data_IF_054438360297
#
_entry.id   IF_054438360297
#
_cell.length_a   1.000
_cell.length_b   1.000
_cell.length_c   1.000
_cell.angle_alpha   90.00
_cell.angle_beta   90.00
_cell.angle_gamma   90.00
#
_symmetry.space_group_name_H-M   'P 1'
#
loop_
_entity.id
_entity.type
_entity.pdbx_description
1 polymer ?
#
# COMPACT_ATOMS: atom_id res chain seq x y z
N UNK A 1 16.06 -0.46 13.74
CA UNK A 1 15.37 -0.45 12.69
C UNK A 1 14.81 0.79 12.46
N UNK A 2 14.95 1.17 10.87
CA UNK A 2 15.15 2.68 10.53
C UNK A 2 13.58 2.62 9.92
N UNK A 3 12.28 3.49 10.35
CA UNK A 3 11.40 3.79 9.76
C UNK A 3 11.51 4.67 8.57
N UNK A 4 10.76 4.69 7.10
CA UNK A 4 9.58 3.77 7.11
C UNK A 4 9.91 2.50 6.09
N UNK A 5 9.38 1.00 6.59
CA UNK A 5 9.86 -0.26 5.87
C UNK A 5 9.69 -0.01 4.89
N UNK A 6 10.28 -0.81 3.16
CA UNK A 6 9.11 -0.70 2.17
C UNK A 6 9.26 -2.35 1.92
N UNK A 7 8.17 -2.44 1.98
CA UNK A 7 7.91 -3.76 0.82
C UNK A 7 6.98 -3.76 0.06
N UNK A 8 7.62 -4.92 -1.37
CA UNK A 8 7.11 -4.96 -2.78
C UNK A 8 5.69 -5.79 -2.81
N UNK A 9 4.72 -5.77 -2.85
CA UNK A 9 3.45 -6.84 -3.01
C UNK A 9 3.01 -6.37 -4.46
N UNK A 10 2.97 -7.48 -5.20
CA UNK A 10 2.24 -7.45 -6.73
C UNK A 10 2.41 -6.52 -7.58
N UNK A 11 4.32 -5.93 -7.44
CA UNK A 11 4.95 -4.79 -7.77
C UNK A 11 4.52 -3.52 -7.58
N UNK A 12 3.35 -3.61 -5.95
CA UNK A 12 3.38 -1.86 -6.12
C UNK A 12 4.09 -2.31 -4.83
N UNK A 13 5.22 -0.62 -4.23
CA UNK A 13 5.64 -0.37 -3.37
C UNK A 13 4.12 -0.25 -1.83
N UNK A 14 4.56 -0.19 -0.63
CA UNK A 14 3.81 -0.55 0.21
C UNK A 14 5.25 -0.06 1.69
N UNK A 15 4.64 1.12 2.04
CA UNK A 15 5.31 1.75 3.18
C UNK A 15 5.04 1.53 4.34
N UNK A 16 5.42 0.47 5.73
CA UNK A 16 5.10 0.43 6.88
C UNK A 16 6.03 1.62 7.73
N UNK A 17 5.36 2.29 8.51
CA UNK A 17 5.31 3.34 9.41
C UNK A 17 5.81 2.69 10.59
N UNK A 18 6.39 3.18 11.57
CA UNK A 18 7.10 3.28 12.87
C UNK A 18 5.63 2.53 14.19
N UNK A 19 5.47 1.41 14.57
CA UNK A 19 4.87 0.73 15.04
C UNK A 19 4.32 1.64 16.36
N UNK A 20 5.17 2.30 17.17
CA UNK A 20 4.72 3.52 17.76
C UNK A 20 3.78 4.29 17.29
N UNK A 21 3.57 4.88 16.20
CA UNK A 21 2.23 5.86 15.27
C UNK A 21 1.02 4.56 15.76
N UNK A 22 0.37 4.73 16.81
CA UNK A 22 -0.81 3.74 16.92
C UNK A 22 -2.25 4.15 15.80
N UNK A 23 -1.83 5.03 14.85
CA UNK A 23 -2.32 5.22 13.81
C UNK A 23 -2.66 4.55 12.12
N UNK A 24 -3.03 4.90 11.06
CA UNK A 24 -2.96 4.21 9.98
C UNK A 24 -1.06 4.20 9.64
N UNK A 25 -0.51 2.75 9.66
CA UNK A 25 0.99 2.56 9.24
C UNK A 25 1.44 2.39 7.94
N UNK A 26 0.18 1.74 7.12
CA UNK A 26 0.84 0.83 6.21
C UNK A 26 0.21 1.66 4.90
N UNK A 27 0.80 2.51 3.89
CA UNK A 27 0.68 3.59 2.89
C UNK A 27 0.99 2.93 1.89
N UNK A 28 0.02 2.44 0.83
CA UNK A 28 0.49 2.37 -0.93
C UNK A 28 1.34 3.52 -1.79
N UNK A 29 2.41 3.06 -2.46
CA UNK A 29 3.49 4.17 -3.32
C UNK A 29 2.44 3.80 -4.44
N UNK A 30 2.17 4.95 -5.22
CA UNK A 30 1.70 4.65 -6.76
C UNK A 30 3.10 5.12 -7.98
N UNK A 31 2.63 4.46 -9.05
CA UNK A 31 3.69 5.03 -10.23
C UNK A 31 3.47 6.44 -9.76
N UNK A 32 5.05 7.12 -10.09
CA UNK A 32 5.37 8.49 -9.88
C UNK A 32 5.24 9.16 -8.43
N UNK A 33 5.52 8.05 -7.30
CA UNK A 33 6.24 8.17 -6.09
C UNK A 33 5.10 9.12 -5.26
N UNK A 34 3.67 9.24 -5.54
CA UNK A 34 2.94 9.82 -5.11
C UNK A 34 2.39 8.65 -3.78
N UNK A 35 1.69 9.13 -2.79
CA UNK A 35 1.86 7.82 -1.41
C UNK A 35 0.23 8.49 -1.48
N UNK A 36 -0.65 7.10 -1.30
CA UNK A 36 -1.91 6.73 -1.41
C UNK A 36 -2.40 6.74 0.03
N UNK A 37 -3.21 6.22 0.10
CA UNK A 37 -4.26 6.29 1.14
C UNK A 37 -3.82 5.53 2.37
N UNK A 38 -3.53 5.74 3.79
CA UNK A 38 -3.09 5.21 4.90
C UNK A 38 -4.07 3.70 5.42
N UNK A 39 -3.54 2.62 5.78
CA UNK A 39 -4.59 1.23 6.26
C UNK A 39 -3.58 1.28 7.67
N UNK A 40 -4.80 0.64 8.45
CA UNK A 40 -4.30 0.25 10.10
C UNK A 40 -3.30 -1.37 9.50
N UNK A 41 -3.25 -2.09 8.98
CA UNK A 41 -2.53 -3.31 8.63
C UNK A 41 -1.99 -3.67 7.19
N UNK A 42 -1.58 -4.21 7.20
CA UNK A 42 -0.77 -4.66 6.05
C UNK A 42 -2.01 -5.38 5.25
N UNK A 43 -2.36 -6.45 6.00
CA UNK A 43 -3.76 -7.24 5.17
C UNK A 43 -4.64 -6.00 4.21
N UNK A 44 -4.92 -5.26 5.20
CA UNK A 44 -5.98 -3.99 4.66
C UNK A 44 -5.43 -3.41 2.93
N UNK A 45 -4.15 -2.74 3.30
CA UNK A 45 -3.31 -2.74 2.38
C UNK A 45 -3.44 -3.93 0.93
N UNK A 46 -3.06 -4.54 1.44
CA UNK A 46 -3.01 -5.69 0.26
C UNK A 46 -3.75 -5.79 -0.22
N UNK A 47 -5.50 -6.23 0.23
CA UNK A 47 -6.98 -6.45 -0.50
C UNK A 47 -7.21 -5.04 -1.10
N UNK A 48 -6.30 -3.77 -1.04
CA UNK A 48 -7.32 -2.74 -1.35
C UNK A 48 -5.94 -2.72 -3.25
N UNK A 49 -5.22 -2.86 -2.97
CA UNK A 49 -4.20 -3.27 -4.11
C UNK A 49 -4.67 -4.66 -4.80
N UNK A 50 -5.28 -5.75 -4.30
CA UNK A 50 -5.52 -6.44 -5.01
C UNK A 50 -6.90 -6.00 -5.61
N UNK A 51 -8.29 -5.65 -5.24
CA UNK A 51 -9.23 -4.69 -5.69
C UNK A 51 -9.03 -3.67 -6.80
N UNK A 52 -7.79 -2.99 -6.59
CA UNK A 52 -7.58 -2.06 -7.64
C UNK A 52 -7.02 -2.82 -9.04
N UNK A 53 -6.30 -4.06 -8.34
CA UNK A 53 -5.66 -4.41 -9.83
C UNK A 53 -6.61 -5.77 -10.51
N UNK A 54 -7.68 -5.95 -9.97
CA UNK A 54 -9.00 -6.44 -10.53
C UNK A 54 -9.68 -5.55 -11.08
N UNK A 55 -9.43 -4.42 -10.29
CA UNK A 55 -11.08 -3.55 -11.16
C UNK A 55 -9.95 -3.22 -12.77
N UNK A 56 -8.43 -2.77 -12.71
CA UNK A 56 -8.49 -2.04 -13.35
C UNK A 56 -8.27 -3.03 -14.98
N UNK A 57 -8.10 -4.46 -14.70
CA UNK A 57 -8.17 -5.60 -15.90
C UNK A 57 -9.91 -5.39 -16.49
N UNK A 58 -10.64 -4.99 -15.80
CA UNK A 58 -12.04 -4.66 -16.36
C UNK A 58 -12.22 -3.30 -17.32
N UNK A 59 -10.94 -2.48 -17.19
CA UNK A 59 -11.12 -0.73 -17.76
C UNK A 59 -10.49 -1.07 -19.10
N UNK A 60 -10.33 -2.19 -19.77
CA UNK A 60 -9.70 -2.72 -20.72
C UNK A 60 -10.73 -3.36 -21.97
N UNK A 61 -11.32 -2.40 -23.11
CA UNK A 61 -12.50 -2.64 -23.36
C UNK A 61 -12.02 -3.52 -24.88
#
# INVERSE_FOLDING_TARGET
MSYPITTNYRGWTILEHDPANSGDRFQIVYSGGQSGGLFKSLADVQQSIDFQIANSKGKRG
#
